data_IF_993168063069
#
_entry.id   IF_993168063069
#
_cell.length_a   1.000
_cell.length_b   1.000
_cell.length_c   1.000
_cell.angle_alpha   90.00
_cell.angle_beta   90.00
_cell.angle_gamma   90.00
#
_symmetry.space_group_name_H-M   'P 1'
#
loop_
_entity.id
_entity.type
_entity.pdbx_description
1 polymer ?
#
# COMPACT_ATOMS: atom_id res chain seq x y z
N UNK A 1 1.99 -43.99 -33.56
CA UNK A 1 2.05 -42.75 -33.15
C UNK A 1 2.24 -42.33 -31.79
N UNK A 2 3.13 -41.41 -31.53
CA UNK A 2 3.40 -41.39 -30.01
C UNK A 2 2.76 -39.89 -29.83
N UNK A 3 2.12 -39.72 -29.06
CA UNK A 3 1.38 -38.62 -28.33
C UNK A 3 2.51 -38.34 -27.21
N UNK A 4 3.16 -37.40 -27.07
CA UNK A 4 3.83 -36.30 -26.01
C UNK A 4 2.65 -35.82 -25.72
N UNK A 5 2.36 -35.95 -24.49
CA UNK A 5 1.30 -35.00 -23.16
C UNK A 5 2.61 -34.30 -22.33
N UNK A 6 2.86 -33.01 -22.72
CA UNK A 6 3.66 -32.59 -22.06
C UNK A 6 2.40 -31.95 -20.69
N UNK A 7 2.60 -32.05 -19.68
CA UNK A 7 2.04 -31.78 -18.33
C UNK A 7 3.12 -30.79 -18.08
N UNK A 8 2.56 -29.33 -18.56
CA UNK A 8 3.00 -28.01 -17.53
C UNK A 8 2.75 -28.01 -16.06
N UNK A 9 3.00 -28.58 -15.11
CA UNK A 9 2.82 -28.06 -14.15
C UNK A 9 3.06 -26.33 -13.30
N UNK A 10 1.98 -26.12 -13.91
CA UNK A 10 1.71 -24.40 -13.37
C UNK A 10 1.58 -24.31 -12.02
N UNK A 11 2.61 -24.81 -10.81
CA UNK A 11 2.53 -24.33 -9.98
C UNK A 11 1.84 -22.98 -10.22
N UNK A 12 0.91 -22.54 -9.93
CA UNK A 12 -0.06 -20.92 -9.51
C UNK A 12 0.50 -21.47 -7.95
N UNK A 13 1.78 -20.67 -7.63
CA UNK A 13 1.92 -20.52 -6.31
C UNK A 13 0.54 -19.34 -6.26
N UNK A 14 0.02 -20.10 -5.27
CA UNK A 14 -1.00 -18.78 -4.68
C UNK A 14 -0.53 -17.34 -4.52
N UNK A 15 -1.11 -16.37 -5.64
CA UNK A 15 -0.24 -15.11 -5.25
C UNK A 15 -0.54 -13.80 -3.65
N UNK A 16 -1.41 -14.91 -3.11
CA UNK A 16 -1.39 -14.52 -1.60
C UNK A 16 -0.46 -14.82 -0.74
N UNK A 17 0.54 -14.12 -0.54
CA UNK A 17 0.68 -12.86 0.04
C UNK A 17 1.56 -12.04 0.00
N UNK A 18 2.11 -11.69 -0.52
CA UNK A 18 3.33 -10.75 -1.12
C UNK A 18 2.75 -9.25 -1.21
N UNK A 19 2.99 -8.54 0.05
CA UNK A 19 2.60 -6.96 -0.49
C UNK A 19 3.50 -6.64 -1.38
N UNK A 20 2.61 -5.67 -2.57
CA UNK A 20 3.31 -4.77 -3.42
C UNK A 20 3.83 -3.45 -2.88
N UNK A 21 3.12 -3.04 -1.76
CA UNK A 21 4.07 -1.74 -0.87
C UNK A 21 3.90 -1.94 0.17
N UNK A 22 5.36 -2.01 1.00
CA UNK A 22 4.98 -2.26 2.34
C UNK A 22 5.71 -0.81 2.85
N UNK A 23 5.02 -0.11 3.74
CA UNK A 23 5.45 1.27 4.78
C UNK A 23 5.78 0.60 5.91
N UNK A 24 6.59 1.77 6.70
CA UNK A 24 6.90 1.24 7.87
C UNK A 24 7.39 2.53 8.01
N UNK A 25 6.99 3.40 9.64
CA UNK A 25 6.81 3.81 10.40
C UNK A 25 6.42 5.21 9.27
N UNK A 26 5.43 5.76 8.79
CA UNK A 26 5.26 7.18 8.10
C UNK A 26 4.93 8.27 8.61
N UNK A 27 6.11 9.05 8.46
CA UNK A 27 5.66 10.55 8.71
C UNK A 27 5.53 11.46 7.66
N UNK A 28 4.21 12.13 7.74
CA UNK A 28 3.97 13.01 6.95
C UNK A 28 4.06 14.69 8.01
N UNK A 29 4.54 15.21 7.84
CA UNK A 29 5.03 16.98 8.32
C UNK A 29 5.23 17.85 6.78
N UNK A 30 4.41 18.67 7.40
CA UNK A 30 4.36 19.83 6.13
C UNK A 30 4.23 21.25 6.75
N UNK A 31 4.80 22.85 6.55
CA UNK A 31 4.70 23.87 7.28
C UNK A 31 3.15 24.39 6.90
N UNK A 32 2.89 25.24 8.04
CA UNK A 32 2.03 25.45 7.82
C UNK A 32 1.68 27.22 8.76
N UNK A 33 0.92 27.90 8.27
CA UNK A 33 0.58 29.44 9.44
C UNK A 33 0.84 29.16 10.64
N UNK A 34 0.47 28.57 11.35
CA UNK A 34 0.35 28.21 12.96
C UNK A 34 1.61 26.99 12.88
N UNK A 35 2.39 26.63 11.95
CA UNK A 35 3.99 25.96 12.69
C UNK A 35 3.93 24.72 11.69
N UNK A 36 4.14 24.07 12.24
CA UNK A 36 4.57 22.50 11.31
C UNK A 36 3.07 21.44 11.96
N UNK A 37 2.79 21.46 10.63
CA UNK A 37 1.34 20.39 10.88
C UNK A 37 2.23 18.52 10.88
N UNK A 38 1.62 17.78 11.86
CA UNK A 38 2.57 16.77 11.70
C UNK A 38 0.88 15.64 11.39
N UNK A 39 0.85 15.63 10.11
CA UNK A 39 -0.30 14.77 9.37
C UNK A 39 -0.27 13.85 9.83
N UNK A 40 0.94 12.95 9.30
CA UNK A 40 0.43 10.85 9.82
C UNK A 40 2.15 11.31 10.59
N UNK A 41 1.32 10.23 12.09
CA UNK A 41 2.60 10.06 13.29
C UNK A 41 2.82 8.25 13.25
N UNK A 42 3.51 8.59 12.46
CA UNK A 42 4.05 6.49 12.17
C UNK A 42 3.22 5.58 12.40
N UNK A 43 2.55 5.32 11.14
CA UNK A 43 2.29 4.31 10.40
C UNK A 43 2.87 3.53 9.65
N UNK A 44 2.27 1.85 9.91
CA UNK A 44 2.53 1.02 9.00
C UNK A 44 1.38 0.32 8.00
N UNK A 45 1.84 0.27 6.95
CA UNK A 45 0.49 -0.63 6.56
C UNK A 45 1.43 -1.12 4.95
N UNK A 46 0.46 -2.32 4.67
CA UNK A 46 0.71 -3.04 3.75
C UNK A 46 -0.01 -3.25 2.75
N UNK A 47 0.11 -3.01 1.25
CA UNK A 47 -0.87 -2.76 -0.19
C UNK A 47 -0.61 -4.25 -0.65
N UNK A 48 -1.34 -4.84 -0.82
CA UNK A 48 -1.26 -6.49 -1.72
C UNK A 48 -1.97 -6.05 -3.00
N UNK A 49 -1.53 -7.13 -4.12
CA UNK A 49 -2.34 -7.05 -5.48
C UNK A 49 -3.89 -7.24 -5.33
N UNK A 50 -4.30 -6.07 -5.94
CA UNK A 50 -5.41 -5.95 -6.34
C UNK A 50 -6.42 -4.95 -5.21
N UNK A 51 -5.73 -4.73 -4.22
CA UNK A 51 -6.43 -3.95 -3.40
C UNK A 51 -6.44 -2.22 -3.68
N UNK A 52 -7.23 -1.64 -3.26
CA UNK A 52 -6.95 -0.28 -3.29
C UNK A 52 -6.78 0.61 -1.98
N UNK A 53 -5.97 1.38 -1.24
CA UNK A 53 -5.59 2.11 -0.43
C UNK A 53 -6.42 3.37 -0.28
N UNK A 54 -7.63 3.64 0.57
CA UNK A 54 -8.30 5.18 0.22
C UNK A 54 -7.46 5.78 1.67
N UNK A 55 -6.61 6.71 1.60
CA UNK A 55 -6.44 7.93 2.29
C UNK A 55 -7.96 8.66 2.48
N UNK A 56 -8.33 9.02 3.55
CA UNK A 56 -9.37 10.20 4.23
C UNK A 56 -8.86 10.80 5.36
N UNK A 57 -9.06 12.28 5.11
CA UNK A 57 -8.70 13.54 6.06
C UNK A 57 -9.97 14.27 5.87
N UNK A 58 -10.27 14.99 6.96
CA UNK A 58 -11.33 16.42 7.34
C UNK A 58 -10.01 17.21 6.45
N UNK A 59 -10.61 17.82 5.37
CA UNK A 59 -10.28 19.04 5.13
C UNK A 59 -10.27 20.03 6.37
N UNK A 60 -9.24 20.08 7.30
CA UNK A 60 -8.67 20.96 8.18
C UNK A 60 -8.77 22.32 7.42
N UNK A 61 -10.13 23.12 8.31
CA UNK A 61 -10.13 24.79 7.71
C UNK A 61 -8.39 25.30 8.37
N UNK A 62 -8.84 25.58 6.89
CA UNK A 62 -7.03 26.91 6.96
C UNK A 62 -7.52 27.93 7.54
N UNK A 63 -7.78 28.17 9.17
CA UNK A 63 -8.09 29.23 9.53
C UNK A 63 -7.08 30.26 9.52
N UNK A 64 -6.79 31.41 8.94
CA UNK A 64 -5.70 32.49 9.10
C UNK A 64 -5.50 33.12 10.42
#
# INVERSE_FOLDING_TARGET
>A
MSNVVLSAEHTVSSPQEQAVLSVRDLHVRFPSEAGVVHAVRGMDFDLFPGRVLGIVGESGRVSQ
#
